data_IF_220908252161
#
_entry.id   IF_220908252161
#
_cell.length_a   1.000
_cell.length_b   1.000
_cell.length_c   1.000
_cell.angle_alpha   90.00
_cell.angle_beta   90.00
_cell.angle_gamma   90.00
#
_symmetry.space_group_name_H-M   'P 1'
#
loop_
_entity.id
_entity.type
_entity.pdbx_description
1 polymer ?
#
# COMPACT_ATOMS: atom_id res chain seq x y z
N UNK A 1 14.82 27.70 -16.99
CA UNK A 1 14.29 26.79 -18.23
C UNK A 1 14.58 25.18 -17.81
N UNK A 2 13.74 24.38 -17.13
CA UNK A 2 12.15 24.26 -17.58
C UNK A 2 11.99 23.29 -15.83
N UNK A 3 10.75 23.55 -15.42
CA UNK A 3 10.51 22.45 -14.54
C UNK A 3 9.72 21.43 -15.37
N UNK A 4 10.30 20.24 -16.01
CA UNK A 4 9.97 19.16 -16.31
C UNK A 4 8.94 18.58 -15.49
N UNK A 5 7.55 19.36 -15.75
CA UNK A 5 6.92 18.86 -14.95
C UNK A 5 6.21 17.44 -16.09
N UNK A 6 5.51 16.90 -15.31
CA UNK A 6 4.44 15.65 -16.15
C UNK A 6 3.91 16.68 -17.15
N UNK A 7 3.85 15.93 -18.39
CA UNK A 7 3.00 16.71 -19.55
C UNK A 7 1.91 15.42 -19.46
N UNK A 8 0.67 15.68 -20.05
CA UNK A 8 -0.77 14.63 -20.24
C UNK A 8 -0.23 13.52 -20.82
N UNK A 9 0.76 13.94 -21.67
CA UNK A 9 1.41 12.40 -22.21
C UNK A 9 1.65 11.33 -20.95
N UNK A 10 2.24 12.10 -19.94
CA UNK A 10 3.00 10.99 -19.35
C UNK A 10 2.17 10.53 -18.13
N UNK A 11 0.30 10.87 -18.30
CA UNK A 11 -0.69 10.20 -17.58
C UNK A 11 -1.34 9.88 -17.94
N UNK A 12 -1.89 8.45 -16.90
CA UNK A 12 -2.93 7.67 -17.71
C UNK A 12 -3.93 8.41 -16.95
N UNK A 13 -4.55 9.15 -17.66
CA UNK A 13 -6.07 10.00 -18.02
C UNK A 13 -7.00 8.87 -17.35
N UNK A 14 -7.09 7.87 -17.77
CA UNK A 14 -8.65 6.85 -17.56
C UNK A 14 -8.15 5.90 -16.50
N UNK A 15 -6.95 5.90 -15.42
CA UNK A 15 -6.98 5.07 -14.66
C UNK A 15 -7.06 5.88 -13.73
N UNK A 16 -6.78 7.47 -13.71
CA UNK A 16 -6.95 8.38 -12.80
C UNK A 16 -8.22 9.12 -12.93
N UNK A 17 -9.32 8.72 -13.86
CA UNK A 17 -10.74 9.29 -13.65
C UNK A 17 -11.53 7.86 -13.23
N UNK A 18 -11.17 6.72 -13.31
CA UNK A 18 -11.63 5.69 -12.94
C UNK A 18 -11.49 5.68 -11.11
N UNK A 19 -10.16 5.76 -10.77
CA UNK A 19 -10.03 5.80 -9.33
C UNK A 19 -10.70 7.38 -9.21
N UNK A 20 -10.81 8.42 -9.10
CA UNK A 20 -11.67 9.33 -9.02
C UNK A 20 -13.04 9.14 -8.58
N UNK A 21 -13.58 8.55 -10.02
CA UNK A 21 -15.05 7.83 -9.76
C UNK A 21 -15.51 7.33 -9.00
N UNK A 22 -14.43 5.82 -8.42
CA UNK A 22 -14.08 4.98 -7.87
C UNK A 22 -14.34 5.14 -6.15
N UNK A 23 -13.83 6.65 -6.04
CA UNK A 23 -13.74 7.41 -4.83
C UNK A 23 -14.88 8.12 -4.69
N UNK A 24 -15.97 8.28 -3.20
CA UNK A 24 -16.76 8.62 -3.28
C UNK A 24 -16.67 9.89 -2.13
N UNK A 25 -15.28 10.19 -2.09
CA UNK A 25 -14.82 11.13 -0.97
C UNK A 25 -14.46 12.31 -1.35
N UNK A 26 -15.54 13.45 -0.56
CA UNK A 26 -14.44 14.96 -0.65
C UNK A 26 -13.10 15.10 -0.34
N UNK A 27 -13.02 15.79 -0.99
CA UNK A 27 -11.11 16.16 -1.15
C UNK A 27 -11.19 17.60 -1.02
N UNK A 28 -10.26 18.06 -0.41
CA UNK A 28 -9.46 19.35 -0.19
C UNK A 28 -8.49 19.55 -1.08
N UNK A 29 -8.23 19.53 -2.22
CA UNK A 29 -6.79 19.96 -2.65
C UNK A 29 -5.84 21.62 -3.00
N UNK A 30 -5.21 21.88 -1.91
CA UNK A 30 -4.17 23.53 -2.20
C UNK A 30 -3.59 23.31 -3.11
N UNK A 31 -4.18 24.73 -4.20
CA UNK A 31 -3.42 24.81 -5.35
C UNK A 31 -2.39 25.13 -5.74
N UNK A 32 -1.79 26.02 -4.57
CA UNK A 32 -0.51 26.62 -4.26
C UNK A 32 -0.27 26.86 -3.06
N UNK A 33 0.68 25.49 -3.39
CA UNK A 33 1.60 24.90 -1.98
C UNK A 33 3.23 24.79 -2.72
N UNK A 34 4.43 24.89 -2.20
CA UNK A 34 5.50 24.80 -2.23
C UNK A 34 5.37 23.23 -0.92
N UNK A 35 4.94 22.06 -1.80
CA UNK A 35 5.37 20.67 -0.74
C UNK A 35 6.17 20.05 -1.88
N UNK A 36 6.43 19.08 -1.24
CA UNK A 36 7.58 18.25 -2.50
C UNK A 36 6.79 17.15 -2.90
N UNK A 37 6.69 16.90 -4.30
CA UNK A 37 6.06 16.00 -5.17
C UNK A 37 5.88 14.59 -4.27
N UNK A 38 6.68 13.98 -3.78
CA UNK A 38 6.56 12.99 -3.05
C UNK A 38 5.54 12.86 -2.12
N UNK A 39 5.50 14.42 -0.99
CA UNK A 39 4.13 13.96 -0.13
C UNK A 39 3.10 14.57 -0.92
N UNK A 40 2.89 14.82 -1.97
CA UNK A 40 1.76 15.46 -2.37
C UNK A 40 1.31 13.99 -3.00
N UNK A 41 1.77 13.32 -3.56
CA UNK A 41 1.72 11.82 -4.14
C UNK A 41 0.92 11.15 -3.07
N UNK A 42 1.99 10.84 -1.82
CA UNK A 42 1.12 9.80 -0.81
C UNK A 42 0.34 10.60 -0.11
N UNK A 43 -0.61 11.50 0.33
CA UNK A 43 -1.45 12.19 0.17
C UNK A 43 -2.54 12.11 -0.32
N UNK A 44 -2.33 11.88 -1.71
CA UNK A 44 -3.36 11.70 -2.78
C UNK A 44 -3.66 9.92 -2.16
N UNK A 45 -2.76 9.28 -2.36
CA UNK A 45 -2.84 7.99 -2.63
C UNK A 45 -3.61 7.55 -1.03
N UNK A 46 -3.03 8.16 0.28
CA UNK A 46 -4.01 7.89 1.43
C UNK A 46 -5.54 8.54 1.49
N UNK A 47 -5.64 9.27 0.42
CA UNK A 47 -6.94 10.22 0.43
C UNK A 47 -7.61 9.72 -0.23
N UNK A 48 -7.25 8.25 -1.42
CA UNK A 48 -7.97 8.07 -2.40
C UNK A 48 -7.89 6.70 -2.33
N UNK A 49 -7.03 5.83 -0.75
CA UNK A 49 -7.22 4.08 -0.79
C UNK A 49 -6.55 3.79 -2.18
N UNK A 50 -5.56 4.42 -2.65
CA UNK A 50 -4.79 4.21 -3.93
C UNK A 50 -3.86 4.07 -4.13
N UNK A 51 -2.96 3.51 -5.54
CA UNK A 51 -1.11 3.39 -5.28
C UNK A 51 -1.36 3.68 -6.86
N UNK A 52 -0.05 4.74 -7.00
CA UNK A 52 0.53 5.07 -8.00
C UNK A 52 1.09 3.96 -8.95
N UNK A 53 1.05 3.66 -10.12
CA UNK A 53 1.68 2.64 -10.90
C UNK A 53 2.07 3.65 -12.03
N UNK A 54 2.91 2.54 -12.96
CA UNK A 54 3.23 3.14 -14.43
C UNK A 54 2.71 2.03 -15.43
N UNK A 55 2.10 2.44 -16.11
CA UNK A 55 1.67 1.22 -16.76
C UNK A 55 3.05 0.80 -18.31
N UNK A 56 2.25 0.11 -18.93
CA UNK A 56 3.39 -0.72 -20.23
C UNK A 56 3.59 0.48 -20.73
N UNK A 57 3.14 1.58 -21.28
CA UNK A 57 3.52 2.77 -21.48
C UNK A 57 4.67 3.86 -21.43
N UNK A 58 4.85 3.49 -20.04
CA UNK A 58 5.80 4.58 -18.75
C UNK A 58 4.69 5.11 -19.01
N UNK A 59 3.52 5.24 -18.49
CA UNK A 59 2.38 6.47 -17.65
C UNK A 59 2.46 6.42 -16.52
N UNK A 60 2.34 7.72 -15.95
CA UNK A 60 1.68 7.18 -14.38
C UNK A 60 0.63 7.41 -14.19
N UNK A 61 -0.33 6.81 -13.25
CA UNK A 61 -1.34 6.38 -12.93
C UNK A 61 -2.03 5.88 -11.58
N UNK A 62 -3.07 6.02 -11.38
CA UNK A 62 -3.62 5.54 -10.09
C UNK A 62 -4.67 4.57 -10.08
N UNK A 63 -4.62 3.68 -9.10
CA UNK A 63 -5.54 2.08 -9.06
C UNK A 63 -5.79 2.25 -7.58
N UNK A 64 -7.15 2.25 -7.49
CA UNK A 64 -7.59 1.63 -6.03
C UNK A 64 -6.98 0.82 -5.30
N UNK A 65 -6.27 0.49 -4.46
CA UNK A 65 -6.26 -0.62 -3.45
C UNK A 65 -7.34 -1.64 -3.75
N UNK A 66 -6.85 -3.37 -3.88
CA UNK A 66 -7.51 -4.02 -3.97
C UNK A 66 -8.17 -4.82 -2.49
N UNK A 67 -9.17 -5.20 -2.31
CA UNK A 67 -9.51 -5.59 -0.90
C UNK A 67 -10.15 -7.01 -1.24
N UNK A 68 -10.48 -7.34 -2.54
CA UNK A 68 -10.97 -8.69 -2.74
C UNK A 68 -10.33 -9.06 -4.05
N UNK A 69 -9.61 -10.45 -4.27
CA UNK A 69 -9.26 -10.80 -4.98
C UNK A 69 -10.31 -10.64 -6.49
N UNK A 70 -9.89 -10.12 -7.56
CA UNK A 70 -10.55 -10.77 -8.73
C UNK A 70 -10.82 -11.84 -9.20
N UNK A 71 -11.86 -12.71 -10.26
CA UNK A 71 -11.26 -13.68 -10.57
C UNK A 71 -10.82 -14.60 -11.77
N UNK A 72 -9.75 -13.38 -11.84
CA UNK A 72 -8.60 -13.65 -13.49
C UNK A 72 -7.45 -13.24 -12.04
N UNK A 73 -7.64 -13.10 -10.88
CA UNK A 73 -6.41 -12.95 -9.90
C UNK A 73 -5.05 -14.19 -10.62
N UNK A 74 -4.00 -13.55 -10.83
CA UNK A 74 -2.80 -14.22 -10.42
C UNK A 74 -2.36 -15.64 -9.68
N UNK A 75 -2.27 -16.44 -10.18
CA UNK A 75 -2.05 -17.77 -8.97
C UNK A 75 -0.82 -18.30 -9.81
N UNK A 76 -0.20 -17.87 -8.57
CA UNK A 76 1.14 -18.77 -8.66
C UNK A 76 1.41 -19.74 -7.80
N UNK A 77 1.81 -20.95 -8.53
CA UNK A 77 2.10 -22.05 -8.65
C UNK A 77 3.49 -22.68 -7.97
N UNK A 78 3.46 -23.88 -7.55
CA UNK A 78 4.69 -24.28 -6.57
C UNK A 78 6.16 -24.30 -7.24
N UNK A 79 6.09 -24.88 -8.82
CA UNK A 79 7.04 -24.65 -9.76
C UNK A 79 7.48 -23.43 -10.07
N UNK A 80 6.80 -22.25 -10.11
CA UNK A 80 7.16 -21.01 -10.04
C UNK A 80 8.33 -20.41 -8.99
N UNK A 81 7.89 -20.82 -7.81
CA UNK A 81 9.28 -20.58 -6.53
C UNK A 81 10.43 -21.34 -7.20
N UNK A 82 11.11 -20.23 -7.10
CA UNK A 82 12.44 -20.73 -7.35
C UNK A 82 12.80 -21.26 -5.85
N UNK A 83 13.79 -22.47 -5.97
CA UNK A 83 14.50 -23.14 -5.16
C UNK A 83 15.11 -22.13 -3.75
N UNK A 84 15.11 -22.24 -2.64
CA UNK A 84 15.63 -21.33 -1.91
C UNK A 84 15.04 -19.36 -1.73
N UNK A 85 14.02 -19.09 -3.29
CA UNK A 85 13.42 -17.95 -3.25
C UNK A 85 12.49 -17.68 -2.05
N UNK A 86 12.48 -18.32 -1.44
CA UNK A 86 11.26 -18.24 -0.17
C UNK A 86 11.70 -17.79 0.89
N UNK A 87 11.57 -16.20 1.63
CA UNK A 87 11.93 -15.99 2.71
C UNK A 87 10.40 -15.27 3.01
N UNK A 88 10.23 -15.79 4.69
CA UNK A 88 9.26 -15.14 5.55
C UNK A 88 10.11 -14.52 6.40
N UNK A 89 9.83 -13.27 7.01
CA UNK A 89 10.65 -12.27 7.83
C UNK A 89 9.56 -11.80 8.97
N UNK A 90 9.80 -11.84 10.04
CA UNK A 90 8.71 -10.80 10.77
C UNK A 90 9.25 -9.55 10.86
N UNK A 91 8.52 -8.62 10.57
CA UNK A 91 9.23 -7.33 10.24
C UNK A 91 9.01 -6.57 11.75
N UNK A 92 10.21 -5.90 12.87
CA UNK A 92 9.71 -5.55 13.58
C UNK A 92 9.67 -3.54 13.99
N UNK A 93 10.33 -3.60 12.45
CA UNK A 93 10.70 -2.01 12.40
C UNK A 93 9.29 -1.16 11.93
N UNK A 94 7.46 -1.72 12.36
CA UNK A 94 6.38 -1.40 11.94
C UNK A 94 5.77 -1.20 13.13
N UNK A 95 6.22 -1.06 14.35
CA UNK A 95 5.18 -1.06 15.51
C UNK A 95 5.09 0.35 16.35
N UNK A 96 4.54 0.84 15.62
CA UNK A 96 3.27 1.81 15.79
C UNK A 96 2.11 1.34 16.88
N UNK A 97 2.37 2.16 18.11
CA UNK A 97 1.32 2.69 19.09
C UNK A 97 0.08 2.96 19.12
N UNK A 98 0.07 4.23 17.62
CA UNK A 98 -1.36 4.78 17.34
C UNK A 98 -0.83 5.77 15.88
N UNK A 99 -2.10 5.50 14.99
CA UNK A 99 -2.27 6.22 14.16
C UNK A 99 -2.81 7.22 14.34
N UNK A 100 -2.19 8.14 13.41
CA UNK A 100 -2.71 9.67 13.80
C UNK A 100 -3.11 10.35 11.92
N UNK A 101 -4.22 10.42 11.62
CA UNK A 101 -4.44 10.71 10.70
C UNK A 101 -5.03 12.11 10.73
N UNK A 102 -4.27 13.02 10.32
CA UNK A 102 -4.37 14.39 9.63
C UNK A 102 -5.29 14.73 9.16
N UNK A 103 -6.28 15.59 9.33
CA UNK A 103 -7.50 15.77 8.24
C UNK A 103 -7.92 17.70 8.24
N UNK A 104 -9.29 17.88 7.14
CA UNK A 104 -9.31 18.97 7.54
C UNK A 104 -8.38 19.95 7.69
N UNK A 105 -7.27 20.54 6.61
CA UNK A 105 -6.15 21.44 7.06
C UNK A 105 -6.63 22.36 6.67
N UNK A 106 -6.62 23.67 8.01
CA UNK A 106 -7.17 25.08 7.71
C UNK A 106 -5.69 25.67 6.67
N UNK A 107 -6.30 26.15 5.66
CA UNK A 107 -5.45 26.93 4.78
C UNK A 107 -5.36 28.48 5.01
N UNK A 108 -5.73 28.71 6.08
CA UNK A 108 -5.72 30.41 6.68
C UNK A 108 -4.08 30.79 6.51
N UNK A 109 -3.64 31.72 6.13
CA UNK A 109 -2.43 32.32 6.21
C UNK A 109 -1.63 32.09 7.16
N UNK A 110 -0.95 31.55 7.64
CA UNK A 110 0.54 31.43 8.29
C UNK A 110 0.30 30.30 9.73
N UNK A 111 -1.20 29.98 9.30
CA UNK A 111 -1.40 28.60 10.76
C UNK A 111 -1.68 26.85 10.24
N UNK A 112 -0.28 26.33 9.58
CA UNK A 112 -0.81 24.75 9.23
C UNK A 112 -2.07 24.19 10.48
N UNK A 113 -3.11 24.30 10.89
CA UNK A 113 -3.71 23.90 11.82
C UNK A 113 -4.79 22.60 10.93
N UNK A 114 -4.24 21.34 11.63
CA UNK A 114 -5.20 20.28 11.28
C UNK A 114 -6.25 19.32 12.29
N UNK A 115 -7.17 18.80 12.05
CA UNK A 115 -7.92 18.01 12.61
C UNK A 115 -7.65 16.48 13.00
N UNK A 116 -7.63 16.05 13.78
CA UNK A 116 -6.58 14.53 13.98
C UNK A 116 -7.32 13.78 14.47
N UNK A 117 -7.55 12.64 13.57
CA UNK A 117 -8.24 11.08 14.41
C UNK A 117 -7.10 10.57 14.31
N UNK A 118 -6.96 9.91 16.33
CA UNK A 118 -6.13 9.02 16.31
C UNK A 118 -6.60 7.60 16.52
N UNK A 119 -6.10 6.67 16.31
CA UNK A 119 -6.32 5.04 16.36
C UNK A 119 -5.38 4.73 17.38
N UNK A 120 -5.52 4.64 18.51
CA UNK A 120 -4.66 3.11 19.45
C UNK A 120 -4.34 2.36 18.82
N UNK A 121 -3.30 1.69 18.58
CA UNK A 121 -3.19 0.41 18.24
C UNK A 121 -2.94 -0.64 19.49
N UNK A 122 -3.59 -2.04 19.71
CA UNK A 122 -3.56 -3.17 20.66
C UNK A 122 -2.20 -3.31 21.37
N UNK A 123 -2.21 -3.64 22.61
CA UNK A 123 -0.50 -3.57 23.35
C UNK A 123 -0.20 -5.23 22.96
N UNK A 124 -0.92 -5.64 22.42
CA UNK A 124 -0.53 -7.36 22.23
C UNK A 124 0.52 -6.88 21.15
N UNK A 125 0.78 -5.68 20.84
CA UNK A 125 1.59 -5.83 19.50
C UNK A 125 3.23 -5.53 19.97
N UNK A 126 3.13 -4.96 21.01
CA UNK A 126 4.79 -4.65 21.78
C UNK A 126 5.45 -5.97 22.21
N UNK A 127 4.98 -7.54 22.50
CA UNK A 127 6.22 -8.26 23.57
C UNK A 127 7.45 -8.30 23.19
N UNK A 128 7.77 -7.92 21.65
CA UNK A 128 9.24 -7.76 21.28
C UNK A 128 9.95 -6.35 21.18
N UNK A 129 9.37 -5.21 21.35
CA UNK A 129 9.65 -4.15 21.09
C UNK A 129 11.02 -4.02 22.37
N UNK A 130 12.28 -4.65 22.02
CA UNK A 130 13.18 -4.70 22.47
C UNK A 130 13.64 -2.87 22.16
N UNK A 131 13.42 -2.17 23.27
CA UNK A 131 14.39 -1.18 23.56
C UNK A 131 14.25 -0.40 22.77
N UNK A 132 13.18 0.55 22.57
CA UNK A 132 12.97 2.18 21.54
C UNK A 132 11.49 2.75 22.20
N UNK A 133 11.15 4.08 22.15
CA UNK A 133 10.48 4.49 22.15
C UNK A 133 8.66 4.39 20.89
N UNK A 134 7.67 3.74 21.70
CA UNK A 134 6.80 3.46 21.13
C UNK A 134 6.21 4.79 20.20
N UNK A 135 6.79 4.60 18.51
CA UNK A 135 6.54 5.36 17.78
C UNK A 135 5.05 5.67 17.40
N UNK A 136 4.57 6.96 16.70
CA UNK A 136 3.66 7.55 16.37
C UNK A 136 3.19 7.31 14.90
N UNK A 137 2.45 6.77 14.01
CA UNK A 137 2.44 6.32 12.65
C UNK A 137 1.77 7.84 11.61
N UNK A 138 2.15 9.16 11.61
CA UNK A 138 1.34 10.37 11.24
C UNK A 138 1.09 9.94 9.79
N UNK A 139 -0.24 10.59 9.75
CA UNK A 139 -0.62 10.49 8.41
C UNK A 139 -1.56 11.40 7.77
N UNK A 140 -0.97 12.53 6.55
CA UNK A 140 -1.76 13.31 5.97
C UNK A 140 -2.54 13.30 5.15
N UNK A 141 -3.64 13.72 4.60
CA UNK A 141 -5.06 13.40 3.71
C UNK A 141 -5.43 14.72 3.92
N UNK A 142 -5.95 14.62 2.27
CA UNK A 142 -7.15 15.90 1.79
C UNK A 142 -8.31 15.47 2.29
N UNK A 143 -8.92 15.08 3.30
CA UNK A 143 -10.42 14.88 3.85
C UNK A 143 -11.15 16.13 4.36
N UNK A 144 -12.07 16.26 4.29
CA UNK A 144 -12.88 17.01 5.14
C UNK A 144 -13.57 17.37 5.86
N UNK A 145 -13.49 15.97 6.63
CA UNK A 145 -14.39 15.06 7.58
C UNK A 145 -13.46 14.11 8.44
N UNK A 146 -14.31 13.74 9.69
CA UNK A 146 -13.76 12.79 10.64
C UNK A 146 -13.50 11.37 10.01
N UNK A 147 -15.08 10.93 9.11
CA UNK A 147 -15.76 9.68 9.17
C UNK A 147 -14.46 8.87 8.17
N UNK A 148 -13.82 9.55 7.18
CA UNK A 148 -13.14 9.23 5.84
C UNK A 148 -11.54 9.01 6.57
N UNK A 149 -11.09 9.88 7.38
CA UNK A 149 -9.81 9.60 8.49
C UNK A 149 -10.18 8.69 9.43
N UNK A 150 -11.41 8.22 10.21
CA UNK A 150 -11.47 7.27 10.99
C UNK A 150 -11.35 5.88 10.09
N UNK A 151 -11.80 5.90 9.11
CA UNK A 151 -11.87 4.77 8.25
C UNK A 151 -10.28 3.85 7.42
N UNK A 152 -9.63 5.05 7.26
CA UNK A 152 -8.56 5.27 7.12
C UNK A 152 -7.65 4.69 8.06
N UNK A 153 -7.85 4.77 9.15
CA UNK A 153 -7.12 4.67 10.72
C UNK A 153 -7.11 3.41 10.64
N UNK A 154 -8.44 3.11 10.61
CA UNK A 154 -8.91 1.67 10.36
C UNK A 154 -8.24 0.34 9.68
N UNK A 155 -8.08 0.60 8.09
CA UNK A 155 -7.61 0.36 7.10
C UNK A 155 -6.29 0.00 7.50
N UNK A 156 -5.55 1.08 8.06
CA UNK A 156 -4.09 0.68 8.66
C UNK A 156 -3.74 0.11 9.22
N UNK A 157 -4.48 0.34 10.39
CA UNK A 157 -4.36 -1.17 11.44
C UNK A 157 -4.36 -2.01 10.98
N UNK A 158 -5.34 -2.63 9.81
CA UNK A 158 -5.64 -4.08 9.49
C UNK A 158 -4.25 -4.38 8.56
N UNK A 159 -4.04 -3.40 8.25
CA UNK A 159 -2.58 -3.90 7.29
C UNK A 159 -1.28 -4.09 8.20
N UNK A 160 -1.55 -3.11 9.62
CA UNK A 160 -0.13 -3.33 10.27
C UNK A 160 -0.05 -4.50 11.19
N UNK A 161 -1.56 -5.39 11.53
CA UNK A 161 -1.43 -6.23 12.33
C UNK A 161 -1.46 -7.87 10.69
N UNK A 162 -1.17 -7.32 9.30
CA UNK A 162 -1.19 -8.07 8.88
C UNK A 162 0.72 -8.11 8.35
N UNK A 163 0.86 -7.25 8.52
CA UNK A 163 2.72 -7.54 8.44
C UNK A 163 3.08 -7.83 9.90
N UNK A 164 2.82 -7.69 10.72
CA UNK A 164 3.10 -8.38 11.84
C UNK A 164 2.99 -10.21 12.01
N UNK A 165 2.00 -10.32 11.08
CA UNK A 165 1.71 -11.75 10.77
C UNK A 165 3.26 -12.44 9.89
N UNK A 166 3.75 -11.47 9.29
CA UNK A 166 5.49 -11.76 8.56
C UNK A 166 5.21 -11.12 6.94
N UNK A 167 6.23 -10.49 6.71
CA UNK A 167 6.62 -10.36 4.99
C UNK A 167 7.11 -11.56 4.21
N UNK A 168 6.50 -11.71 3.06
CA UNK A 168 7.03 -12.69 2.43
C UNK A 168 7.96 -11.77 1.07
N UNK A 169 9.08 -12.40 1.15
CA UNK A 169 9.94 -11.99 -0.13
C UNK A 169 10.16 -13.69 -1.00
N UNK A 170 9.56 -13.17 -2.49
CA UNK A 170 10.19 -14.19 -3.34
C UNK A 170 10.53 -13.63 -4.65
N UNK A 171 11.17 -14.32 -4.78
CA UNK A 171 11.09 -14.07 -6.36
C UNK A 171 10.90 -15.46 -7.45
N UNK A 172 9.95 -14.79 -8.33
CA UNK A 172 9.31 -15.60 -9.06
C UNK A 172 9.84 -15.29 -10.93
N UNK A 173 9.37 -15.98 -11.83
CA UNK A 173 9.72 -16.17 -13.15
C UNK A 173 8.39 -15.19 -13.75
N UNK A 174 8.23 -14.73 -14.71
CA UNK A 174 7.86 -13.83 -15.40
C UNK A 174 6.20 -13.59 -15.44
N UNK A 175 5.62 -14.62 -14.20
CA UNK A 175 3.93 -15.08 -13.91
C UNK A 175 3.22 -13.26 -13.54
N UNK A 176 4.34 -12.63 -13.17
CA UNK A 176 3.77 -11.59 -12.17
C UNK A 176 3.79 -10.13 -13.15
N UNK A 177 3.81 -9.95 -14.70
CA UNK A 177 4.06 -9.30 -15.27
C UNK A 177 2.61 -7.92 -15.64
N UNK A 178 1.90 -8.73 -15.50
CA UNK A 178 0.84 -7.78 -15.58
C UNK A 178 0.23 -7.51 -14.24
N UNK A 179 0.62 -7.84 -13.10
CA UNK A 179 0.83 -7.57 -11.53
C UNK A 179 1.20 -5.75 -11.72
N UNK A 180 0.51 -5.49 -10.54
CA UNK A 180 1.36 -3.62 -10.38
C UNK A 180 1.25 -4.41 -8.21
N UNK A 181 1.94 -3.33 -7.75
CA UNK A 181 1.56 -3.14 -6.53
C UNK A 181 0.56 -2.67 -6.09
N UNK A 182 0.06 -3.34 -4.69
CA UNK A 182 -1.71 -3.34 -4.10
C UNK A 182 -2.33 -4.25 -5.39
N UNK A 183 -1.98 -5.27 -5.96
CA UNK A 183 -2.85 -6.21 -6.39
C UNK A 183 -2.94 -7.17 -5.57
N UNK A 184 -4.39 -8.26 -5.47
CA UNK A 184 -3.86 -9.20 -4.80
C UNK A 184 -3.23 -10.74 -5.76
N UNK A 185 -2.60 -11.35 -5.70
CA UNK A 185 -2.17 -12.54 -6.05
C UNK A 185 -2.63 -14.31 -5.07
N UNK A 186 -2.55 -15.47 -5.47
CA UNK A 186 -2.59 -15.95 -5.01
C UNK A 186 -1.81 -17.10 -5.17
N UNK A 187 -1.15 -17.63 -3.81
CA UNK A 187 -0.48 -18.72 -3.90
C UNK A 187 -0.65 -20.14 -3.71
N UNK A 188 0.18 -21.35 -4.51
CA UNK A 188 -0.30 -22.86 -4.47
C UNK A 188 -0.41 -23.26 -3.01
N UNK A 189 -1.85 -24.03 -2.75
CA UNK A 189 -1.57 -24.73 -1.17
C UNK A 189 -0.03 -25.57 -0.98
N UNK A 190 0.39 -25.89 -1.73
CA UNK A 190 1.20 -26.92 -1.41
C UNK A 190 2.56 -26.47 -0.88
N UNK A 191 3.06 -25.13 -0.72
CA UNK A 191 4.11 -25.02 0.37
C UNK A 191 3.74 -24.16 1.41
N UNK A 192 2.24 -23.44 1.12
CA UNK A 192 1.88 -22.96 2.73
C UNK A 192 1.37 -24.06 3.52
N UNK A 193 1.86 -23.93 4.92
CA UNK A 193 0.95 -24.30 5.41
C UNK A 193 0.65 -23.46 6.80
N UNK A 194 -0.70 -23.71 7.11
CA UNK A 194 -1.49 -23.06 8.08
C UNK A 194 -0.36 -23.23 9.05
N UNK A 195 -0.27 -22.70 10.72
CA UNK A 195 0.00 -22.72 11.85
C UNK A 195 -0.69 -24.24 12.33
N UNK A 196 -1.47 -24.62 11.72
CA UNK A 196 -2.18 -26.26 11.77
C UNK A 196 -1.91 -27.29 10.71
N UNK A 197 -1.08 -26.80 10.26
CA UNK A 197 -0.13 -28.00 9.12
C UNK A 197 -0.45 -28.24 8.02
N UNK A 198 -2.03 -27.68 7.29
CA UNK A 198 -2.70 -27.90 6.18
C UNK A 198 -2.33 -27.42 5.48
N UNK A 199 -2.49 -27.46 4.01
CA UNK A 199 -2.15 -26.85 3.04
C UNK A 199 -2.97 -26.00 2.70
N UNK A 200 -2.64 -24.87 2.97
CA UNK A 200 -4.12 -23.90 2.09
C UNK A 200 -3.58 -22.58 1.40
N UNK A 201 -4.82 -22.03 0.47
CA UNK A 201 -4.32 -21.03 -0.45
C UNK A 201 -4.22 -19.69 0.53
N UNK A 202 -2.96 -18.97 0.52
CA UNK A 202 -2.99 -18.02 0.87
C UNK A 202 -2.97 -16.98 -0.05
N UNK A 203 -4.23 -15.47 -0.01
CA UNK A 203 -4.33 -14.90 -0.70
C UNK A 203 -3.31 -13.59 -0.27
N UNK A 204 -2.54 -12.93 -1.56
CA UNK A 204 -1.16 -12.24 -1.18
C UNK A 204 -1.17 -10.75 -1.67
N UNK A 205 -1.34 -9.51 -0.85
CA UNK A 205 -1.09 -7.77 -1.35
C UNK A 205 0.46 -8.39 -1.32
N UNK A 206 0.59 -7.44 -2.59
CA UNK A 206 1.66 -7.55 -2.83
C UNK A 206 2.06 -5.67 -2.95
N UNK A 207 3.32 -5.71 -1.97
CA UNK A 207 3.57 -4.48 -1.59
C UNK A 207 4.46 -3.80 -2.23
N UNK A 208 5.60 -4.36 -2.58
CA UNK A 208 6.41 -3.96 -3.59
C UNK A 208 6.67 -5.22 -4.53
N UNK A 209 6.74 -4.65 -5.76
CA UNK A 209 7.14 -5.26 -6.91
C UNK A 209 8.46 -4.98 -8.24
N UNK A 210 9.33 -5.67 -8.06
CA UNK A 210 10.52 -5.29 -8.48
C UNK A 210 10.56 -6.00 -9.61
N UNK A 211 10.35 -5.86 -11.32
CA UNK A 211 10.91 -6.29 -12.53
C UNK A 211 11.66 -6.22 -13.42
N UNK A 212 12.86 -7.63 -12.80
CA UNK A 212 13.52 -7.66 -14.11
C UNK A 212 13.47 -8.07 -15.45
N UNK A 213 13.43 -7.15 -16.18
CA UNK A 213 13.40 -6.84 -17.89
C UNK A 213 14.14 -8.30 -18.62
N UNK A 214 15.70 -7.92 -17.92
CA UNK A 214 16.80 -8.96 -18.56
C UNK A 214 16.96 -10.32 -18.44
N UNK A 215 16.56 -10.73 -16.82
CA UNK A 215 16.61 -12.24 -16.29
C UNK A 215 15.23 -12.95 -16.51
N UNK A 216 13.77 -12.01 -17.02
CA UNK A 216 12.89 -12.59 -17.23
C UNK A 216 12.30 -13.41 -15.20
N UNK A 217 11.95 -11.91 -14.60
CA UNK A 217 12.18 -12.40 -13.43
C UNK A 217 11.84 -11.30 -12.49
N UNK A 218 10.51 -11.86 -11.49
CA UNK A 218 10.03 -10.54 -10.27
C UNK A 218 10.63 -10.60 -9.07
N UNK A 219 10.76 -9.87 -8.65
CA UNK A 219 11.05 -9.85 -6.86
C UNK A 219 9.94 -8.96 -6.25
N UNK A 220 9.15 -10.15 -5.12
CA UNK A 220 8.30 -9.52 -4.79
C UNK A 220 8.32 -9.25 -3.20
N UNK A 221 7.68 -8.04 -2.65
CA UNK A 221 7.39 -8.33 -1.33
C UNK A 221 5.85 -8.18 -1.16
N UNK A 222 5.87 -8.84 -0.20
CA UNK A 222 4.10 -8.16 0.04
C UNK A 222 3.42 -9.01 1.91
N UNK A 223 2.09 -8.86 1.60
CA UNK A 223 1.86 -9.66 2.99
C UNK A 223 0.16 -10.18 2.97
N UNK A 224 0.17 -11.40 3.75
CA UNK A 224 -1.13 -12.22 3.51
C UNK A 224 -2.40 -11.49 4.10
N UNK A 225 -3.44 -11.69 3.23
CA UNK A 225 -4.85 -11.02 3.39
C UNK A 225 -5.10 -12.65 4.11
N UNK A 226 -5.60 -12.36 5.38
CA UNK A 226 -6.55 -13.73 6.15
C UNK A 226 -7.97 -12.72 5.84
#
# INVERSE_FOLDING_TARGET
NEIVGLSNDDLNHDSIYETKYASAQNLTFPINREEQFADIIHRIENSLRANTFQDEKGRIGLQVAQTTPLSNVVYVENFHIAEGGHSQEKGTDYLFKEINVYYKEDLEEGKKKWEIVTKSLPEFVWKYAKTGPLKSLDIRTYFVNDVPASALADDIAIKLAQLEAGFFHETLPWVLYGCKAGDLIKFSKTRFFSELGKAEEITVRLLKLDKMISSKQSTITGVVIT
#
